data_IF_657420675574
#
_entry.id   IF_657420675574
#
_cell.length_a   1.000
_cell.length_b   1.000
_cell.length_c   1.000
_cell.angle_alpha   90.00
_cell.angle_beta   90.00
_cell.angle_gamma   90.00
#
_symmetry.space_group_name_H-M   'P 1'
#
loop_
_entity.id
_entity.type
_entity.pdbx_description
1 polymer ?
#
# COMPACT_ATOMS: atom_id res chain seq x y z
N UNK A 1 -39.82 -10.23 -25.56
CA UNK A 1 -40.53 -9.13 -25.74
C UNK A 1 -41.63 -8.92 -25.30
N UNK A 2 -42.21 -7.96 -24.93
CA UNK A 2 -43.78 -7.35 -25.49
C UNK A 2 -43.04 -5.83 -25.39
N UNK A 3 -44.58 -5.19 -26.27
CA UNK A 3 -43.99 -3.97 -26.84
C UNK A 3 -44.19 -2.86 -26.36
N UNK A 4 -43.22 -1.46 -26.56
CA UNK A 4 -43.37 -0.66 -26.27
C UNK A 4 -44.58 0.48 -26.70
N UNK A 5 -45.39 0.99 -25.92
CA UNK A 5 -46.35 1.74 -26.37
C UNK A 5 -46.02 3.28 -26.00
N UNK A 6 -45.85 3.90 -27.35
CA UNK A 6 -45.75 5.28 -27.52
C UNK A 6 -46.70 6.08 -27.84
N UNK A 7 -47.96 6.84 -27.33
CA UNK A 7 -48.51 7.48 -28.46
C UNK A 7 -47.87 8.97 -29.23
N UNK A 8 -48.57 9.03 -30.23
CA UNK A 8 -48.08 9.74 -31.36
C UNK A 8 -49.30 11.01 -31.21
N UNK A 9 -48.69 11.91 -30.69
CA UNK A 9 -49.81 13.39 -30.99
C UNK A 9 -49.26 13.84 -32.21
N UNK A 10 -49.28 14.11 -33.29
CA UNK A 10 -48.82 15.59 -34.24
C UNK A 10 -50.11 16.55 -34.41
N UNK A 11 -49.90 17.08 -33.83
CA UNK A 11 -50.70 18.45 -34.15
C UNK A 11 -50.10 20.00 -35.04
N UNK A 12 -50.35 20.21 -35.79
CA UNK A 12 -49.71 21.40 -36.50
C UNK A 12 -49.81 22.62 -36.02
N UNK A 13 -48.72 23.29 -35.68
CA UNK A 13 -48.15 24.66 -35.09
C UNK A 13 -49.03 26.09 -35.78
N UNK A 14 -49.76 26.84 -35.41
CA UNK A 14 -49.84 28.06 -36.56
C UNK A 14 -48.64 28.72 -35.83
N UNK A 15 -48.09 29.68 -37.05
CA UNK A 15 -47.01 30.37 -37.30
C UNK A 15 -47.75 32.03 -36.94
N UNK A 16 -47.11 32.32 -35.55
CA UNK A 16 -47.75 33.92 -34.89
C UNK A 16 -45.78 34.10 -35.01
N UNK A 17 -45.36 35.22 -35.76
CA UNK A 17 -44.58 36.09 -35.63
C UNK A 17 -44.73 36.41 -33.91
N UNK A 18 -43.25 36.60 -33.46
CA UNK A 18 -43.10 37.06 -32.18
C UNK A 18 -41.55 37.80 -32.19
N UNK A 19 -41.85 39.36 -31.94
CA UNK A 19 -40.54 40.32 -32.07
C UNK A 19 -39.45 39.50 -31.01
N UNK A 20 -38.24 39.88 -31.25
CA UNK A 20 -37.46 39.64 -30.48
C UNK A 20 -36.96 40.75 -29.73
N UNK A 21 -37.35 40.94 -28.61
CA UNK A 21 -36.76 41.69 -27.40
C UNK A 21 -35.21 41.17 -26.88
N UNK A 22 -34.48 41.87 -27.41
CA UNK A 22 -32.85 41.30 -26.56
C UNK A 22 -32.78 42.33 -25.34
N UNK A 23 -33.23 41.78 -24.10
CA UNK A 23 -33.17 42.01 -22.77
C UNK A 23 -31.56 41.64 -22.27
N UNK A 24 -30.58 42.23 -21.97
CA UNK A 24 -29.66 42.02 -21.58
C UNK A 24 -29.72 42.05 -20.00
N UNK A 25 -28.57 41.11 -19.13
CA UNK A 25 -27.85 41.21 -17.63
C UNK A 25 -29.39 40.93 -16.68
N UNK A 26 -29.70 39.92 -16.17
CA UNK A 26 -30.00 39.42 -14.54
C UNK A 26 -29.29 38.24 -14.15
N UNK A 27 -28.08 38.94 -13.20
CA UNK A 27 -27.49 38.16 -12.31
C UNK A 27 -27.99 36.61 -12.11
N UNK A 28 -27.62 35.58 -12.23
CA UNK A 28 -27.78 34.11 -12.15
C UNK A 28 -27.25 33.99 -10.43
N UNK A 29 -28.07 34.84 -9.40
CA UNK A 29 -28.28 34.01 -8.40
C UNK A 29 -29.04 32.70 -8.67
N UNK A 30 -28.32 31.47 -8.39
CA UNK A 30 -28.94 30.15 -8.25
C UNK A 30 -30.05 29.84 -7.27
N UNK A 31 -31.28 29.50 -8.34
CA UNK A 31 -32.01 28.94 -7.28
C UNK A 31 -32.31 27.39 -6.16
N UNK A 32 -32.07 28.20 -5.30
CA UNK A 32 -31.68 26.61 -4.48
C UNK A 32 -33.08 25.87 -4.80
N UNK A 33 -32.63 24.68 -5.41
CA UNK A 33 -34.18 24.13 -5.24
C UNK A 33 -34.33 23.27 -4.17
N UNK A 34 -35.56 23.64 -3.86
CA UNK A 34 -36.39 23.40 -2.74
C UNK A 34 -36.24 21.55 -2.71
N UNK A 35 -35.38 20.92 -2.07
CA UNK A 35 -35.20 19.60 -1.28
C UNK A 35 -36.90 19.42 -0.95
N UNK A 36 -37.49 18.23 -1.97
CA UNK A 36 -38.38 17.74 -1.80
C UNK A 36 -38.40 17.21 -0.16
N UNK A 37 -39.57 17.18 0.69
CA UNK A 37 -39.83 16.71 1.82
C UNK A 37 -39.06 15.10 2.08
N UNK A 38 -38.36 15.12 2.82
CA UNK A 38 -37.50 13.80 3.53
C UNK A 38 -38.21 12.67 4.14
N UNK A 39 -38.65 11.48 3.38
CA UNK A 39 -39.35 10.35 4.00
C UNK A 39 -38.45 9.71 4.43
N UNK A 40 -38.44 10.24 5.90
CA UNK A 40 -37.19 9.31 6.96
C UNK A 40 -37.96 7.98 7.76
N UNK A 41 -38.79 7.52 6.69
CA UNK A 41 -39.66 6.12 7.53
C UNK A 41 -38.97 4.87 7.23
N UNK A 42 -38.89 3.68 7.94
CA UNK A 42 -38.25 2.72 7.75
C UNK A 42 -38.92 2.05 6.58
N UNK A 43 -37.90 1.71 5.14
CA UNK A 43 -38.48 0.92 4.34
C UNK A 43 -39.74 -0.35 4.47
N UNK A 44 -40.23 -0.92 3.81
CA UNK A 44 -41.10 -1.71 3.95
C UNK A 44 -40.74 -3.17 4.40
N UNK A 45 -39.29 -3.24 4.12
CA UNK A 45 -38.22 -4.49 4.69
C UNK A 45 -37.49 -4.13 5.82
N UNK A 46 -38.38 -2.86 6.72
CA UNK A 46 -37.72 -3.12 7.94
C UNK A 46 -36.68 -2.50 8.80
N UNK A 47 -35.76 -2.20 6.96
CA UNK A 47 -35.12 -1.54 7.69
C UNK A 47 -34.75 0.53 8.00
N UNK A 48 -34.47 1.13 8.81
CA UNK A 48 -34.41 2.36 8.89
C UNK A 48 -33.39 2.66 8.19
N UNK A 49 -32.88 3.45 6.93
CA UNK A 49 -33.82 3.89 6.07
C UNK A 49 -33.65 3.01 5.16
N UNK A 50 -34.33 3.42 3.78
CA UNK A 50 -34.16 3.25 2.22
C UNK A 50 -32.84 3.00 2.31
N UNK A 51 -32.39 3.58 1.73
CA UNK A 51 -30.85 4.02 1.50
C UNK A 51 -29.67 2.99 1.88
N UNK A 52 -30.31 2.49 2.90
CA UNK A 52 -29.41 1.00 4.09
C UNK A 52 -30.18 -0.25 3.67
N UNK A 53 -31.39 -0.02 3.19
CA UNK A 53 -31.98 -1.15 2.49
C UNK A 53 -31.52 -1.95 1.58
N UNK A 54 -30.55 -3.34 2.09
CA UNK A 54 -29.97 -4.55 0.96
C UNK A 54 -31.17 -4.41 -1.01
N UNK A 55 -32.17 -4.37 -0.40
CA UNK A 55 -33.05 -4.90 -1.12
C UNK A 55 -33.81 -3.64 -2.07
N UNK A 56 -33.58 -2.38 -1.35
CA UNK A 56 -34.66 -1.13 -2.05
C UNK A 56 -33.15 -0.63 -2.57
N UNK A 57 -31.98 -0.48 -2.43
CA UNK A 57 -31.01 0.06 -2.84
C UNK A 57 -29.68 -0.53 -3.24
N UNK A 58 -29.57 -1.87 -3.34
CA UNK A 58 -29.24 -2.95 -3.85
C UNK A 58 -29.31 -3.29 -4.98
N UNK A 59 -28.48 -3.70 -6.11
CA UNK A 59 -28.11 -3.94 -7.64
C UNK A 59 -28.01 -5.61 -7.48
N UNK A 60 -28.26 -5.88 -8.56
CA UNK A 60 -28.23 -7.44 -9.14
C UNK A 60 -26.64 -7.67 -9.22
N UNK A 61 -26.02 -6.99 -9.35
CA UNK A 61 -24.55 -7.43 -8.64
C UNK A 61 -24.29 -7.08 -6.96
N UNK A 62 -25.14 -6.68 -6.26
CA UNK A 62 -24.88 -7.49 -5.19
C UNK A 62 -24.21 -6.23 -4.24
N UNK A 63 -24.05 -5.10 -4.77
CA UNK A 63 -23.55 -3.90 -4.28
C UNK A 63 -24.24 -3.34 -4.06
N UNK A 64 -24.52 -2.02 -3.34
CA UNK A 64 -25.74 -0.84 -3.60
C UNK A 64 -25.28 -0.07 -4.80
N UNK A 65 -26.71 0.42 -4.92
CA UNK A 65 -26.84 1.19 -7.08
C UNK A 65 -25.80 1.99 -6.94
N UNK A 66 -25.73 3.15 -5.64
CA UNK A 66 -24.79 4.31 -6.05
C UNK A 66 -23.48 3.78 -5.69
N UNK A 67 -23.18 2.87 -5.48
CA UNK A 67 -21.31 2.28 -5.81
C UNK A 67 -21.14 1.25 -6.62
N UNK A 68 -22.20 0.65 -7.52
CA UNK A 68 -21.59 -0.16 -8.68
C UNK A 68 -21.51 0.60 -9.60
N UNK A 69 -20.59 -0.13 -10.28
CA UNK A 69 -19.47 0.74 -11.40
C UNK A 69 -20.58 0.27 -12.87
N UNK A 70 -20.87 -1.03 -12.72
CA UNK A 70 -21.59 -1.59 -13.73
C UNK A 70 -22.81 -1.36 -13.48
N UNK A 71 -23.60 -0.79 -12.80
CA UNK A 71 -25.09 0.23 -13.10
C UNK A 71 -24.47 1.55 -13.30
N UNK A 72 -23.49 1.94 -13.50
CA UNK A 72 -23.23 3.60 -13.46
C UNK A 72 -23.47 4.32 -12.38
N UNK A 73 -23.37 3.74 -10.88
CA UNK A 73 -23.64 4.01 -9.96
C UNK A 73 -23.21 5.65 -9.17
N UNK A 74 -23.76 6.36 -8.99
CA UNK A 74 -23.13 8.07 -8.82
C UNK A 74 -21.67 8.39 -7.92
N UNK A 75 -21.37 7.30 -7.81
CA UNK A 75 -19.87 7.35 -6.86
C UNK A 75 -18.80 7.22 -8.00
N UNK A 76 -19.49 6.84 -9.00
CA UNK A 76 -18.20 6.38 -10.16
C UNK A 76 -18.55 7.07 -11.73
N UNK A 77 -17.39 7.88 -12.04
CA UNK A 77 -17.82 8.48 -13.37
C UNK A 77 -17.67 7.79 -14.72
N UNK A 78 -18.06 8.21 -15.68
CA UNK A 78 -17.67 7.56 -16.83
C UNK A 78 -16.22 6.89 -17.42
N UNK A 79 -15.15 7.52 -17.00
CA UNK A 79 -13.46 7.06 -17.02
C UNK A 79 -13.50 5.92 -15.99
N UNK A 80 -14.31 5.00 -15.21
CA UNK A 80 -14.50 3.81 -14.73
C UNK A 80 -14.24 4.29 -12.92
N UNK A 81 -13.37 5.47 -12.84
CA UNK A 81 -12.64 5.86 -11.02
C UNK A 81 -13.68 6.69 -10.42
N UNK A 82 -13.18 6.37 -9.12
CA UNK A 82 -14.24 6.85 -8.26
C UNK A 82 -14.32 8.43 -8.60
N UNK A 83 -15.53 9.34 -8.66
CA UNK A 83 -15.91 10.67 -9.42
C UNK A 83 -15.34 11.65 -8.85
N UNK A 84 -14.93 11.73 -7.21
CA UNK A 84 -14.30 12.68 -6.28
C UNK A 84 -12.95 12.19 -6.04
N UNK A 85 -12.28 11.12 -6.81
CA UNK A 85 -11.02 10.82 -6.96
C UNK A 85 -10.47 10.85 -9.10
N UNK A 86 -11.58 11.75 -9.58
CA UNK A 86 -11.43 11.60 -11.21
C UNK A 86 -10.52 13.10 -11.49
N UNK A 87 -9.40 12.78 -12.09
CA UNK A 87 -8.65 14.02 -12.44
C UNK A 87 -9.97 14.62 -13.77
N UNK A 88 -9.72 13.59 -14.76
CA UNK A 88 -10.87 14.13 -15.90
C UNK A 88 -12.03 14.87 -15.51
N UNK A 89 -12.73 14.27 -14.48
CA UNK A 89 -14.23 14.53 -14.35
C UNK A 89 -13.64 16.38 -12.78
N UNK A 90 -12.49 16.35 -13.05
CA UNK A 90 -12.23 17.81 -11.53
C UNK A 90 -12.82 17.31 -10.45
N UNK A 91 -12.45 15.84 -9.95
CA UNK A 91 -13.32 15.40 -8.54
C UNK A 91 -12.54 15.99 -7.66
N UNK A 92 -13.27 16.54 -6.69
CA UNK A 92 -12.56 17.58 -5.76
C UNK A 92 -12.25 16.87 -4.75
N UNK A 93 -11.94 15.92 -4.77
CA UNK A 93 -10.49 15.08 -4.00
C UNK A 93 -9.15 15.59 -4.34
N UNK A 94 -8.92 16.43 -5.65
CA UNK A 94 -7.95 15.88 -6.97
C UNK A 94 -7.83 17.14 -6.93
N UNK A 95 -6.48 18.08 -6.78
CA UNK A 95 -5.67 19.30 -7.19
C UNK A 95 -4.84 19.04 -8.45
N UNK A 96 -5.10 20.49 -9.00
CA UNK A 96 -4.57 20.84 -10.41
C UNK A 96 -2.91 20.06 -10.63
N UNK A 97 -2.30 19.87 -9.36
CA UNK A 97 -1.14 18.90 -9.58
C UNK A 97 -1.05 17.41 -9.88
N UNK A 98 -2.97 16.94 -9.41
CA UNK A 98 -3.03 15.13 -9.90
C UNK A 98 -3.14 14.65 -8.54
N UNK A 99 -2.70 15.89 -7.55
CA UNK A 99 -2.12 14.62 -6.22
C UNK A 99 -3.60 14.64 -5.58
N UNK A 100 -3.62 13.99 -4.83
CA UNK A 100 -4.84 13.81 -3.39
C UNK A 100 -5.24 15.28 -2.75
N UNK A 101 -6.00 16.36 -2.88
CA UNK A 101 -6.10 17.37 -2.39
C UNK A 101 -5.14 17.33 -0.69
N UNK A 102 -5.93 16.96 -0.13
CA UNK A 102 -5.29 16.75 1.44
C UNK A 102 -4.20 15.93 1.99
N UNK A 103 -3.33 15.40 0.61
CA UNK A 103 -1.91 15.31 0.55
C UNK A 103 -0.99 16.06 -0.28
N UNK A 104 -1.39 16.83 -1.18
CA UNK A 104 -0.71 17.62 -1.67
C UNK A 104 0.24 18.61 -0.72
N UNK A 105 1.49 18.55 -0.74
CA UNK A 105 2.20 19.99 -0.15
C UNK A 105 1.80 21.33 -0.79
N UNK A 106 2.00 21.18 -2.65
CA UNK A 106 2.19 22.40 -3.01
C UNK A 106 0.52 23.41 -2.80
N UNK A 107 -0.62 22.61 -2.20
CA UNK A 107 -1.82 23.04 -1.84
C UNK A 107 -2.15 22.95 -0.67
N UNK A 108 -0.83 23.33 0.30
CA UNK A 108 -0.91 23.32 1.67
C UNK A 108 -2.09 22.03 2.31
N UNK A 109 -1.84 21.25 1.61
CA UNK A 109 -3.42 19.75 1.81
C UNK A 109 -3.33 19.52 3.59
N UNK A 110 -4.22 19.22 4.24
CA UNK A 110 -4.62 18.87 5.46
C UNK A 110 -3.50 17.75 6.44
N UNK A 111 -3.64 16.81 5.42
CA UNK A 111 -2.76 15.86 6.13
C UNK A 111 -1.28 16.40 5.99
N UNK A 112 -0.59 17.25 4.89
CA UNK A 112 1.19 17.90 5.55
C UNK A 112 1.34 18.91 6.16
N UNK A 113 2.05 18.62 6.93
CA UNK A 113 2.18 19.65 8.41
C UNK A 113 2.95 21.09 7.41
N UNK A 114 3.84 22.09 8.68
CA UNK A 114 4.40 23.11 7.87
C UNK A 114 5.78 22.52 7.92
N UNK A 115 6.34 21.41 8.38
CA UNK A 115 7.53 20.99 8.15
C UNK A 115 7.65 20.13 7.02
N UNK A 116 6.49 19.98 5.97
CA UNK A 116 6.69 19.69 4.60
C UNK A 116 6.20 17.85 4.52
N UNK A 117 6.30 17.27 5.71
CA UNK A 117 6.21 15.69 5.75
C UNK A 117 4.54 15.82 6.46
N UNK A 118 3.97 14.15 6.12
CA UNK A 118 2.87 14.22 6.37
C UNK A 118 2.53 14.20 8.27
N UNK A 119 1.37 14.81 8.81
CA UNK A 119 1.36 15.06 9.59
C UNK A 119 1.05 14.36 10.79
N UNK A 120 0.79 12.91 10.45
CA UNK A 120 0.69 11.67 11.31
C UNK A 120 1.73 11.40 11.46
N UNK A 121 2.50 11.12 10.69
CA UNK A 121 4.32 11.29 10.72
C UNK A 121 5.38 11.75 10.94
N UNK A 122 5.04 13.00 11.70
CA UNK A 122 6.10 14.21 11.84
C UNK A 122 6.19 13.66 13.23
N UNK A 123 7.42 14.05 13.50
CA UNK A 123 8.11 14.30 14.99
C UNK A 123 7.72 15.29 16.21
N UNK A 124 8.52 16.23 14.85
CA UNK A 124 8.23 17.94 15.88
C UNK A 124 6.72 18.59 15.85
N UNK A 125 5.52 17.38 15.09
CA UNK A 125 4.16 18.06 15.50
C UNK A 125 3.81 16.85 16.07
N UNK A 126 4.29 16.33 16.78
CA UNK A 126 3.73 14.67 18.17
C UNK A 126 3.01 13.93 17.32
N UNK A 127 3.36 13.78 15.96
CA UNK A 127 2.29 12.76 14.79
C UNK A 127 1.93 11.52 15.21
N UNK A 128 0.32 11.04 15.61
CA UNK A 128 0.16 10.16 16.02
C UNK A 128 0.87 8.55 16.29
N UNK A 129 1.64 8.32 14.87
CA UNK A 129 2.07 7.50 14.10
C UNK A 129 3.65 7.01 14.44
N UNK A 130 4.51 8.24 15.35
CA UNK A 130 5.62 8.03 15.51
C UNK A 130 5.79 8.42 17.16
N UNK A 131 6.43 8.30 17.97
CA UNK A 131 7.02 8.26 19.36
C UNK A 131 8.38 9.35 18.89
N UNK A 132 8.80 9.67 20.29
CA UNK A 132 9.87 10.69 20.40
C UNK A 132 11.35 10.05 20.31
N UNK A 133 11.29 8.77 20.36
CA UNK A 133 12.17 7.73 19.79
C UNK A 133 12.30 7.16 18.13
N UNK A 134 12.01 8.16 17.47
CA UNK A 134 11.87 7.99 16.23
C UNK A 134 11.09 6.60 15.49
N UNK A 135 10.49 5.83 16.44
CA UNK A 135 10.12 4.31 16.11
C UNK A 135 8.03 4.86 15.78
N UNK A 136 8.00 4.02 15.23
CA UNK A 136 6.75 3.51 14.68
C UNK A 136 5.74 3.39 16.65
N UNK A 137 5.20 4.48 17.24
CA UNK A 137 4.37 4.49 17.97
C UNK A 137 3.77 2.67 18.70
N UNK A 138 3.45 2.03 17.74
CA UNK A 138 2.40 0.95 17.78
C UNK A 138 3.89 -0.05 18.42
N UNK A 139 4.84 -0.03 18.06
CA UNK A 139 5.96 -0.87 17.59
C UNK A 139 7.36 -0.31 18.80
N UNK A 140 6.84 0.60 19.61
CA UNK A 140 8.01 1.35 20.18
C UNK A 140 7.84 0.50 21.85
N UNK A 141 9.01 -0.22 22.02
CA UNK A 141 9.02 -0.83 23.30
C UNK A 141 8.85 0.04 24.60
N UNK A 142 9.72 1.34 24.30
CA UNK A 142 10.00 2.19 25.45
C UNK A 142 8.34 3.07 25.98
N UNK A 143 7.86 3.01 24.66
CA UNK A 143 6.64 3.95 25.18
C UNK A 143 5.52 2.92 25.15
N UNK A 144 5.79 1.11 25.41
CA UNK A 144 4.74 0.54 25.93
C UNK A 144 3.79 0.33 24.53
N UNK A 145 4.17 0.45 23.54
CA UNK A 145 3.58 0.68 22.19
C UNK A 145 2.46 -0.44 21.53
N UNK A 146 1.02 -0.31 21.41
CA UNK A 146 0.44 -1.54 21.26
C UNK A 146 0.34 -2.95 20.64
N UNK A 147 1.45 -2.88 20.19
CA UNK A 147 2.08 -3.78 19.52
C UNK A 147 3.16 -4.43 20.16
N UNK A 148 3.12 -4.21 21.38
CA UNK A 148 4.58 -5.27 22.03
C UNK A 148 3.56 -5.39 23.45
N UNK A 149 4.17 -7.16 23.73
CA UNK A 149 3.61 -7.34 25.06
C UNK A 149 4.53 -7.43 26.14
N UNK A 150 4.09 -7.54 27.14
CA UNK A 150 4.87 -7.59 28.53
C UNK A 150 6.32 -8.44 28.12
N UNK A 151 6.21 -9.09 27.70
CA UNK A 151 7.54 -9.75 27.14
C UNK A 151 8.69 -9.54 26.16
N UNK A 152 8.42 -7.85 25.88
CA UNK A 152 8.96 -7.10 25.20
C UNK A 152 9.25 -7.48 23.45
N UNK A 153 8.14 -8.50 23.66
CA UNK A 153 8.13 -9.11 22.04
C UNK A 153 7.09 -8.62 20.97
N UNK A 154 6.88 -8.57 19.87
CA UNK A 154 6.17 -7.86 19.14
C UNK A 154 5.04 -9.04 19.90
N UNK A 155 3.83 -8.59 20.03
CA UNK A 155 2.02 -9.16 20.29
C UNK A 155 1.97 -10.13 19.36
N UNK A 156 1.97 -10.09 17.60
CA UNK A 156 1.48 -11.04 17.21
C UNK A 156 2.66 -12.43 17.15
N UNK A 157 4.47 -12.05 17.90
CA UNK A 157 5.14 -12.89 17.63
C UNK A 157 5.01 -13.66 18.82
N UNK A 158 4.45 -13.23 20.15
CA UNK A 158 4.86 -13.88 21.10
C UNK A 158 3.79 -15.77 21.09
N UNK A 159 5.09 -16.31 21.42
CA UNK A 159 4.54 -17.42 21.55
C UNK A 159 3.70 -17.50 22.79
N UNK A 160 4.08 -17.15 24.33
CA UNK A 160 3.54 -16.84 25.45
C UNK A 160 2.37 -16.33 25.93
N UNK A 161 2.09 -14.95 24.91
CA UNK A 161 0.69 -14.36 24.73
C UNK A 161 0.02 -14.72 23.77
N UNK A 162 0.11 -15.97 22.88
CA UNK A 162 -0.60 -16.54 22.09
C UNK A 162 -0.94 -15.66 20.78
N UNK A 163 0.36 -15.15 20.05
CA UNK A 163 0.19 -14.04 19.24
C UNK A 163 -0.03 -14.79 18.18
N UNK A 164 -1.07 -14.07 17.60
CA UNK A 164 -1.96 -14.44 15.81
C UNK A 164 -1.05 -15.07 15.15
N UNK A 165 0.03 -14.85 14.91
CA UNK A 165 1.01 -15.34 13.90
C UNK A 165 1.78 -16.47 14.46
N UNK A 166 1.79 -17.15 15.48
CA UNK A 166 1.65 -18.44 16.28
C UNK A 166 1.04 -19.42 15.84
N UNK A 167 0.80 -20.42 15.94
CA UNK A 167 0.35 -21.58 15.71
C UNK A 167 0.47 -22.43 17.00
N UNK A 168 -0.55 -23.27 17.17
CA UNK A 168 -0.69 -24.52 18.63
C UNK A 168 0.49 -25.06 18.50
N UNK A 169 1.16 -25.28 17.60
CA UNK A 169 2.28 -26.21 17.85
C UNK A 169 3.74 -24.82 18.18
N UNK A 170 3.52 -23.59 18.43
CA UNK A 170 4.42 -23.16 19.02
C UNK A 170 4.94 -22.59 17.75
N UNK A 171 5.02 -22.91 16.41
CA UNK A 171 5.72 -22.46 15.13
C UNK A 171 4.87 -21.25 14.61
N UNK A 172 5.45 -20.23 13.47
CA UNK A 172 5.06 -19.13 12.81
C UNK A 172 3.98 -20.06 11.87
N UNK A 173 2.76 -19.34 12.26
CA UNK A 173 1.49 -19.80 11.35
C UNK A 173 2.06 -20.06 9.77
N UNK A 174 2.39 -18.89 9.29
CA UNK A 174 2.84 -18.74 8.10
C UNK A 174 3.67 -19.99 7.87
N UNK A 175 4.54 -20.56 8.36
CA UNK A 175 5.60 -21.66 7.85
C UNK A 175 5.53 -22.66 8.65
N UNK A 176 4.39 -23.00 9.79
CA UNK A 176 3.86 -24.45 9.87
C UNK A 176 3.28 -25.14 8.69
N UNK A 177 3.67 -26.09 8.60
CA UNK A 177 3.18 -27.66 7.92
C UNK A 177 1.88 -28.21 8.20
N UNK A 178 2.14 -28.40 9.26
CA UNK A 178 1.13 -28.74 10.03
C UNK A 178 -0.72 -27.83 9.76
N UNK A 179 -0.36 -26.99 10.39
CA UNK A 179 -1.56 -25.98 10.22
C UNK A 179 -1.52 -25.57 8.46
N UNK A 180 -1.21 -25.92 7.31
CA UNK A 180 -1.01 -25.68 6.31
C UNK A 180 -0.68 -24.26 5.85
N UNK A 181 0.11 -23.92 6.84
CA UNK A 181 0.56 -21.93 6.62
C UNK A 181 1.35 -21.46 5.43
N UNK A 182 0.92 -20.67 4.77
CA UNK A 182 0.92 -19.92 3.38
C UNK A 182 1.87 -19.47 2.81
N UNK A 183 2.87 -20.05 3.60
CA UNK A 183 4.43 -19.99 3.61
C UNK A 183 5.49 -21.45 2.76
N UNK A 184 4.16 -22.48 3.19
CA UNK A 184 4.78 -23.93 2.58
C UNK A 184 3.97 -24.54 1.40
N UNK A 185 4.39 -24.92 0.40
CA UNK A 185 3.71 -25.25 -0.91
C UNK A 185 3.70 -26.82 -0.36
N UNK A 186 2.47 -27.37 -1.45
CA UNK A 186 2.17 -28.80 -1.22
C UNK A 186 3.14 -29.74 -1.20
N UNK A 187 4.75 -29.36 -2.00
CA UNK A 187 5.95 -30.44 -2.04
C UNK A 187 6.03 -30.20 -0.31
N UNK A 188 5.62 -29.62 0.66
CA UNK A 188 5.91 -29.35 1.86
C UNK A 188 7.61 -28.61 2.13
N UNK A 189 7.87 -27.82 0.78
CA UNK A 189 9.01 -26.52 0.97
C UNK A 189 8.72 -25.69 1.51
N UNK A 190 9.39 -24.61 1.09
CA UNK A 190 8.86 -23.18 1.60
C UNK A 190 9.10 -22.41 0.03
N UNK A 191 7.47 -22.25 0.01
CA UNK A 191 6.67 -21.79 -1.52
C UNK A 191 7.80 -21.18 -2.19
N UNK A 192 8.36 -19.82 -1.57
CA UNK A 192 9.59 -19.10 -2.38
C UNK A 192 10.52 -19.86 -2.83
N UNK A 193 11.32 -20.58 -2.01
CA UNK A 193 12.19 -21.88 -2.64
C UNK A 193 11.84 -23.09 -3.39
N UNK A 194 10.30 -23.44 -3.36
CA UNK A 194 9.75 -24.63 -4.43
C UNK A 194 10.34 -23.93 -5.68
N UNK A 195 11.17 -24.48 -6.39
CA UNK A 195 11.45 -24.96 -7.95
C UNK A 195 10.65 -25.49 -8.63
N UNK A 196 9.44 -26.55 -8.37
CA UNK A 196 7.90 -26.96 -9.00
C UNK A 196 6.74 -25.58 -8.79
N UNK A 197 6.65 -25.39 -8.22
CA UNK A 197 6.37 -24.17 -8.01
C UNK A 197 6.38 -22.74 -7.96
N UNK A 198 7.47 -22.77 -8.52
CA UNK A 198 7.87 -21.61 -9.54
C UNK A 198 8.22 -20.32 -8.68
N UNK A 199 8.37 -20.66 -7.30
CA UNK A 199 9.13 -20.10 -6.46
C UNK A 199 9.95 -19.03 -6.69
N UNK A 200 9.02 -17.59 -5.92
CA UNK A 200 10.15 -16.41 -6.42
C UNK A 200 11.52 -15.97 -6.01
N UNK A 201 11.71 -16.97 -5.35
CA UNK A 201 13.91 -17.24 -4.94
C UNK A 201 14.56 -18.07 -5.71
N UNK A 202 13.97 -18.91 -6.37
CA UNK A 202 14.75 -19.65 -7.45
C UNK A 202 14.14 -19.66 -8.86
N UNK A 203 15.30 -19.45 -9.89
CA UNK A 203 15.27 -19.53 -11.32
C UNK A 203 14.52 -20.92 -11.94
N UNK A 204 14.69 -21.22 -13.17
CA UNK A 204 14.46 -22.33 -14.06
C UNK A 204 15.53 -23.10 -13.73
N UNK A 205 16.94 -22.39 -13.93
CA UNK A 205 18.45 -22.99 -13.70
C UNK A 205 18.64 -23.42 -12.40
N UNK A 206 17.76 -23.80 -11.23
CA UNK A 206 17.54 -24.59 -10.09
C UNK A 206 18.54 -23.52 -9.16
N UNK A 207 19.03 -21.90 -9.41
CA UNK A 207 19.74 -21.37 -8.58
C UNK A 207 19.14 -20.58 -8.24
N UNK A 208 19.43 -19.66 -6.96
CA UNK A 208 18.82 -18.63 -5.99
C UNK A 208 18.61 -17.37 -7.33
N UNK A 209 17.52 -17.23 -7.36
CA UNK A 209 17.55 -15.74 -8.86
C UNK A 209 18.50 -14.48 -8.73
N UNK A 210 18.24 -13.98 -7.52
CA UNK A 210 19.52 -13.12 -7.47
C UNK A 210 20.88 -14.01 -7.11
N UNK A 211 21.71 -14.85 -7.54
CA UNK A 211 22.62 -15.20 -7.90
C UNK A 211 22.87 -15.52 -9.02
N UNK A 212 21.69 -15.85 -9.71
CA UNK A 212 21.83 -16.41 -11.13
C UNK A 212 22.67 -15.92 -12.30
N UNK A 213 24.01 -15.91 -13.08
CA UNK A 213 24.38 -15.43 -13.65
C UNK A 213 23.39 -15.07 -15.34
N UNK A 214 22.96 -16.33 -15.32
CA UNK A 214 22.03 -16.88 -16.99
C UNK A 214 20.97 -15.66 -16.40
N UNK A 215 20.41 -15.41 -15.77
CA UNK A 215 18.87 -14.86 -14.96
C UNK A 215 19.27 -13.16 -14.91
N UNK A 216 20.72 -13.07 -15.33
CA UNK A 216 20.96 -11.57 -15.10
C UNK A 216 21.01 -11.47 -13.01
N UNK A 217 21.31 -12.23 -12.16
CA UNK A 217 20.76 -11.53 -10.99
C UNK A 217 21.28 -10.50 -10.43
N UNK A 218 20.05 -10.18 -9.00
CA UNK A 218 21.00 -8.88 -8.56
C UNK A 218 22.12 -8.75 -8.04
N UNK A 219 22.41 -9.66 -7.33
CA UNK A 219 24.19 -10.01 -6.72
C UNK A 219 25.15 -10.32 -7.91
N UNK A 220 24.81 -10.18 -9.12
CA UNK A 220 25.76 -10.52 -10.18
C UNK A 220 25.99 -9.48 -11.02
N UNK A 221 27.04 -9.05 -11.61
CA UNK A 221 27.50 -7.39 -12.18
C UNK A 221 27.69 -7.56 -13.57
N UNK A 222 27.34 -7.19 -14.42
CA UNK A 222 28.04 -6.45 -15.86
C UNK A 222 29.29 -7.70 -16.12
N UNK A 223 30.11 -7.55 -15.04
CA UNK A 223 31.42 -8.42 -15.29
C UNK A 223 31.04 -9.67 -14.88
N UNK A 224 30.13 -10.70 -14.55
CA UNK A 224 29.52 -11.54 -14.21
C UNK A 224 30.35 -12.14 -12.89
N UNK A 225 30.76 -11.15 -11.83
CA UNK A 225 31.05 -11.83 -10.75
C UNK A 225 29.89 -10.69 -9.46
N UNK A 226 29.96 -11.60 -8.29
CA UNK A 226 29.21 -11.35 -7.38
C UNK A 226 29.49 -10.27 -7.22
N UNK A 227 28.57 -8.56 -7.26
CA UNK A 227 28.87 -7.44 -6.90
C UNK A 227 29.32 -6.95 -5.62
N UNK A 228 29.12 -7.89 -4.49
CA UNK A 228 30.07 -7.17 -3.46
C UNK A 228 31.52 -7.55 -3.40
N UNK A 229 32.04 -8.46 -4.26
CA UNK A 229 33.26 -9.22 -4.35
C UNK A 229 34.04 -8.39 -6.09
N UNK A 230 33.29 -7.81 -6.29
CA UNK A 230 33.52 -7.71 -7.75
C UNK A 230 34.65 -5.48 -7.08
N UNK A 231 35.82 -6.13 -7.62
CA UNK A 231 36.83 -4.72 -7.93
C UNK A 231 36.32 -3.77 -8.72
N UNK A 232 35.67 -3.85 -9.75
CA UNK A 232 35.65 -2.62 -10.70
C UNK A 232 34.07 -2.18 -10.41
N UNK A 233 33.79 -3.02 -10.30
CA UNK A 233 32.09 -2.06 -9.19
C UNK A 233 31.93 -1.57 -8.04
N UNK A 234 33.44 -1.40 -7.38
CA UNK A 234 33.76 -1.21 -5.87
C UNK A 234 32.80 -2.12 -4.68
N UNK A 235 33.09 -3.09 -5.29
CA UNK A 235 32.39 -3.86 -4.38
C UNK A 235 32.28 -4.34 -2.88
N UNK A 236 31.56 -3.95 -1.94
CA UNK A 236 31.48 -3.86 -0.69
C UNK A 236 32.39 -4.66 0.59
N UNK A 237 32.71 -6.06 -0.35
CA UNK A 237 33.64 -6.87 0.41
C UNK A 237 35.09 -6.80 0.38
N UNK A 238 35.18 -5.80 -1.13
CA UNK A 238 36.94 -5.60 -1.22
C UNK A 238 37.28 -4.29 -1.09
N UNK A 239 38.10 -3.61 -0.65
CA UNK A 239 38.69 -2.60 -0.07
C UNK A 239 39.64 -1.95 -1.54
N UNK A 240 39.88 -0.67 -1.94
CA UNK A 240 40.49 -0.12 -2.60
C UNK A 240 41.66 -0.75 -3.07
N UNK A 241 42.69 -1.50 -1.60
CA UNK A 241 43.40 -2.29 -2.27
C UNK A 241 43.53 -3.46 -2.57
N UNK A 242 42.38 -3.72 -3.40
CA UNK A 242 42.18 -5.18 -3.56
C UNK A 242 41.89 -6.25 -3.28
N UNK A 243 42.13 -6.28 -1.96
CA UNK A 243 41.95 -7.19 -0.58
C UNK A 243 40.88 -7.54 -0.27
N UNK A 244 40.41 -8.08 0.56
CA UNK A 244 38.88 -8.53 1.71
C UNK A 244 38.90 -7.11 2.53
N UNK A 245 38.34 -6.35 2.76
CA UNK A 245 37.91 -5.79 3.83
C UNK A 245 38.02 -6.16 4.77
N UNK A 246 37.60 -6.93 5.43
CA UNK A 246 37.88 -7.81 6.62
C UNK A 246 39.10 -8.14 6.75
N UNK A 247 40.06 -8.26 5.95
CA UNK A 247 41.44 -8.41 5.85
C UNK A 247 42.41 -8.05 5.74
N UNK A 248 42.16 -6.97 5.82
CA UNK A 248 42.95 -5.58 5.15
C UNK A 248 43.69 -5.03 6.56
N UNK A 249 44.97 -5.12 6.48
CA UNK A 249 45.18 -4.46 7.50
C UNK A 249 45.39 -3.03 7.48
N UNK A 250 45.88 -2.36 5.85
CA UNK A 250 45.84 -0.91 5.83
C UNK A 250 44.31 -0.24 5.89
N UNK A 251 43.31 -1.05 5.93
CA UNK A 251 41.93 -0.98 6.10
C UNK A 251 41.03 -0.85 7.38
N UNK A 252 42.16 -1.40 8.45
CA UNK A 252 41.91 -1.75 9.56
C UNK A 252 40.68 -2.90 9.52
N UNK A 253 40.30 -3.70 8.65
CA UNK A 253 39.83 -4.61 8.90
C UNK A 253 39.21 -5.32 9.83
N UNK A 254 38.04 -5.66 10.25
CA UNK A 254 37.39 -6.43 11.22
C UNK A 254 38.03 -7.75 11.54
N UNK A 255 39.13 -8.55 10.54
CA UNK A 255 39.64 -9.78 10.98
C UNK A 255 40.96 -9.59 11.41
N UNK A 256 41.65 -8.16 11.60
CA UNK A 256 42.95 -7.93 11.76
C UNK A 256 42.58 -7.64 13.48
N UNK A 257 43.82 -7.82 13.93
CA UNK A 257 43.96 -7.45 15.84
C UNK A 257 44.55 -6.11 15.88
N UNK A 258 44.45 -5.90 17.16
CA UNK A 258 45.63 -4.57 17.22
C UNK A 258 47.23 -5.08 16.97
N UNK A 259 47.67 -6.05 17.09
CA UNK A 259 49.04 -6.63 16.85
C UNK A 259 49.20 -6.43 15.11
N UNK A 260 48.12 -6.32 14.92
CA UNK A 260 47.94 -6.05 13.43
C UNK A 260 48.42 -7.68 12.58
N UNK A 261 47.93 -8.53 13.05
CA UNK A 261 47.70 -9.73 12.73
C UNK A 261 46.71 -10.29 12.13
N UNK A 262 46.24 -11.69 11.17
CA UNK A 262 44.98 -12.31 11.26
C UNK A 262 44.59 -12.28 12.51
N UNK A 263 43.31 -11.88 13.32
CA UNK A 263 43.07 -12.70 14.65
C UNK A 263 42.96 -14.08 14.91
N UNK A 264 42.04 -14.43 13.96
CA UNK A 264 42.53 -16.46 13.91
C UNK A 264 43.41 -16.57 13.82
N UNK A 265 44.54 -15.93 13.59
CA UNK A 265 46.44 -16.42 13.76
C UNK A 265 47.15 -15.96 14.43
N UNK A 266 46.68 -15.08 15.10
CA UNK A 266 47.24 -14.20 16.26
C UNK A 266 47.68 -15.15 17.67
N UNK A 267 48.95 -15.57 17.86
CA UNK A 267 48.67 -16.57 19.09
C UNK A 267 48.67 -15.59 20.43
N UNK A 268 48.58 -14.43 20.73
CA UNK A 268 48.59 -13.70 21.64
C UNK A 268 46.53 -13.64 22.06
N UNK A 269 46.03 -13.36 20.85
CA UNK A 269 44.39 -13.16 20.30
C UNK A 269 43.97 -14.52 20.70
N UNK A 270 44.59 -15.62 20.13
CA UNK A 270 44.04 -17.15 20.88
C UNK A 270 44.28 -17.27 22.09
N UNK A 271 45.28 -16.99 22.37
CA UNK A 271 45.57 -17.30 23.95
C UNK A 271 44.84 -16.50 25.01
N UNK A 272 43.99 -15.64 24.67
CA UNK A 272 42.85 -14.98 25.29
C UNK A 272 41.28 -15.24 25.05
N UNK A 273 41.07 -15.93 24.81
CA UNK A 273 39.92 -16.82 24.55
C UNK A 273 39.62 -17.80 25.24
#
# INVERSE_FOLDING_TARGET
MPAIWRPNVSGPLPDVDVEVGVAEDASSKGTKRKRAPYTKGPCEHGVKPRSRCKVCSGCPHGKWRSKCKECGGGSFCEHGRHRQYCKECGGGSICEHGRRRSECKECGGSQICEHGRQRSRCKECGGASICVHDRQRSRCKECGGSGICEHGRRRSQCKECGGSGICEHGRHRYRCKECGGSGICEHGRERSRCKECGGGSICEHGRVRSQCKECGGSQICEHGRQRSKCKECGGSQICAHGRQRSQCKECGGSGICEHGRQRNRCKECRAAH
#
